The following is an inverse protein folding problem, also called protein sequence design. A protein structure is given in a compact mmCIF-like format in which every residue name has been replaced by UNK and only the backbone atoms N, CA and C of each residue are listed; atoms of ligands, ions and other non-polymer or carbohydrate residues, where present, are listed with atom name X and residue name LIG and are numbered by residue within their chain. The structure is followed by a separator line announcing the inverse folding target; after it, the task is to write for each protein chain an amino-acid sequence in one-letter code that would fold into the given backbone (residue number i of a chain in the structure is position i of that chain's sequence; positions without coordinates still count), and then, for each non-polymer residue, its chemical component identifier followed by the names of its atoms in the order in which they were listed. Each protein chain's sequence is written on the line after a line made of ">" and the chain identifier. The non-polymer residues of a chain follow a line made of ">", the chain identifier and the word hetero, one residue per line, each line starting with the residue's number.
data_IF_503023611991
#
_entry.id   IF_503023611991
#
_cell.length_a   1.000
_cell.length_b   1.000
_cell.length_c   1.000
_cell.angle_alpha   90.00
_cell.angle_beta   90.00
_cell.angle_gamma   90.00
#
_symmetry.space_group_name_H-M   'P 1'
#
loop_
_entity.id
_entity.type
_entity.pdbx_description
1 polymer ?
#
# COMPACT_ATOMS: atom_id res chain seq x y z
N UNK A 1 11.39 -0.56 16.73
CA UNK A 1 10.78 -1.73 16.10
C UNK A 1 9.02 -2.03 16.22
N UNK A 2 8.28 -1.23 17.33
CA UNK A 2 6.88 -1.17 17.14
C UNK A 2 6.53 -0.66 16.31
N UNK A 3 6.70 0.74 16.02
CA UNK A 3 6.60 1.67 14.76
C UNK A 3 6.86 0.74 13.43
N UNK A 4 7.98 0.17 13.11
CA UNK A 4 8.56 -0.49 11.97
C UNK A 4 6.91 -1.25 11.60
N UNK A 5 6.54 -2.24 12.83
CA UNK A 5 5.51 -3.23 12.82
C UNK A 5 3.94 -2.41 12.41
N UNK A 6 4.18 -1.63 12.65
CA UNK A 6 2.53 -0.25 12.78
C UNK A 6 2.48 -0.31 11.20
N UNK A 7 3.47 0.64 10.76
CA UNK A 7 3.84 1.36 9.41
C UNK A 7 3.65 0.00 8.38
N UNK A 8 4.21 -1.41 8.50
CA UNK A 8 4.07 -2.03 7.62
C UNK A 8 2.47 -2.80 7.84
N UNK A 9 1.61 -2.88 9.00
CA UNK A 9 0.46 -3.19 9.23
C UNK A 9 -0.15 -2.74 7.94
N UNK A 10 -0.20 -0.82 8.30
CA UNK A 10 -0.56 0.13 7.28
C UNK A 10 -0.94 -0.44 6.23
N UNK A 11 0.71 -0.50 5.80
CA UNK A 11 1.04 -0.48 4.06
C UNK A 11 0.32 -1.73 3.70
N UNK A 12 0.00 -2.97 4.34
CA UNK A 12 0.11 -4.37 3.75
C UNK A 12 -1.84 -4.22 3.90
N UNK A 13 -2.27 -3.16 4.98
CA UNK A 13 -3.97 -3.59 4.97
C UNK A 13 -4.55 -2.73 3.71
N UNK A 14 -3.57 -1.67 3.00
CA UNK A 14 -4.08 -0.43 2.52
C UNK A 14 -3.79 -1.08 1.09
N UNK A 15 -2.88 -2.04 0.73
CA UNK A 15 -2.26 -2.39 -0.62
C UNK A 15 -3.38 -4.19 -1.15
N UNK A 16 -3.32 -4.86 -0.18
CA UNK A 16 -4.06 -6.12 0.12
C UNK A 16 -4.96 -6.15 -0.75
N UNK A 17 -5.89 -4.98 -1.38
CA UNK A 17 -7.34 -4.70 -1.96
C UNK A 17 -7.20 -4.29 -2.61
N UNK A 18 -5.76 -4.33 -3.27
CA UNK A 18 -5.31 -3.68 -5.10
C UNK A 18 -4.44 -4.76 -5.60
N UNK A 19 -4.07 -5.51 -5.17
CA UNK A 19 -3.29 -6.02 -5.73
C UNK A 19 -4.08 -7.06 -6.50
N UNK A 20 -5.12 -7.77 -6.71
CA UNK A 20 -6.22 -8.49 -7.64
C UNK A 20 -6.37 -7.20 -8.66
N UNK A 21 -6.39 -5.93 -8.59
CA UNK A 21 -7.03 -5.05 -10.01
C UNK A 21 -5.27 -4.68 -10.40
N UNK A 22 -4.04 -4.56 -9.58
CA UNK A 22 -2.82 -4.74 -10.39
C UNK A 22 -2.68 -5.96 -10.91
N UNK A 23 -3.16 -6.75 -10.64
CA UNK A 23 -2.96 -8.30 -11.52
C UNK A 23 -3.78 -8.48 -12.68
N UNK A 24 -4.94 -7.55 -13.01
CA UNK A 24 -6.24 -7.22 -14.16
C UNK A 24 -5.24 -6.19 -15.08
N UNK A 25 -4.53 -5.81 -14.59
CA UNK A 25 -4.17 -4.10 -15.48
C UNK A 25 -4.77 -2.81 -15.01
N UNK A 26 -4.91 -3.25 -13.86
CA UNK A 26 -5.52 -2.05 -13.90
C UNK A 26 -4.63 -0.44 -13.29
N UNK A 27 -4.37 0.74 -14.30
CA UNK A 27 -2.97 1.44 -14.31
C UNK A 27 -3.33 1.97 -12.60
N UNK A 28 -5.11 2.39 -12.34
CA UNK A 28 -5.38 3.35 -10.93
C UNK A 28 -4.74 2.47 -10.18
N UNK A 29 -5.27 0.73 -10.13
CA UNK A 29 -4.36 0.55 -9.03
C UNK A 29 -2.73 0.10 -8.55
N UNK A 30 -2.32 0.00 -9.82
CA UNK A 30 -0.72 0.22 -9.79
C UNK A 30 -0.44 1.23 -9.28
N UNK A 31 -0.97 2.59 -9.69
CA UNK A 31 -0.52 4.10 -9.22
C UNK A 31 -0.84 4.03 -7.62
N UNK A 32 -1.90 3.56 -6.89
CA UNK A 32 -2.14 3.21 -5.59
C UNK A 32 -1.14 2.42 -4.62
N UNK A 33 -0.72 1.59 -5.30
CA UNK A 33 0.08 0.83 -5.24
C UNK A 33 1.48 1.52 -4.45
N UNK A 34 1.88 2.17 -5.67
CA UNK A 34 3.01 3.32 -5.29
C UNK A 34 2.38 4.00 -4.12
N UNK A 35 1.49 4.49 -4.43
CA UNK A 35 1.30 5.67 -3.50
C UNK A 35 1.35 5.36 -1.94
N UNK A 36 0.95 3.96 -2.01
CA UNK A 36 1.39 3.51 -0.38
C UNK A 36 2.59 3.03 -0.11
N UNK A 37 3.27 2.48 -1.25
CA UNK A 37 5.02 2.33 -0.84
C UNK A 37 5.57 3.43 -0.94
N UNK A 38 5.27 4.80 -1.38
CA UNK A 38 6.46 5.78 -0.84
C UNK A 38 5.73 6.41 0.42
N UNK A 39 4.23 6.48 0.95
CA UNK A 39 4.25 6.80 2.33
C UNK A 39 4.68 5.87 3.46
N UNK A 40 4.95 4.42 2.75
CA UNK A 40 5.29 3.75 3.74
C UNK A 40 7.11 3.60 4.16
N UNK A 41 7.79 3.87 2.66
CA UNK A 41 9.10 4.21 2.87
C UNK A 41 9.61 6.03 3.64
N UNK A 42 8.78 6.79 3.62
CA UNK A 42 8.54 8.04 3.83
C UNK A 42 8.36 7.47 5.15
N UNK A 43 7.19 7.07 5.99
CA UNK A 43 7.35 6.54 7.67
C UNK A 43 8.43 5.85 7.49
N UNK A 44 8.98 4.73 7.19
CA UNK A 44 10.10 4.56 7.75
C UNK A 44 11.38 5.58 7.92
N UNK A 45 11.54 6.57 7.25
CA UNK A 45 12.65 7.38 7.05
C UNK A 45 12.38 8.04 8.07
N UNK A 46 11.37 8.34 9.41
CA UNK A 46 11.35 8.82 10.29
C UNK A 46 11.69 8.23 11.40
N UNK A 47 11.61 6.74 11.28
CA UNK A 47 12.08 5.94 12.35
C UNK A 47 13.41 5.00 12.48
N UNK A 48 13.99 4.49 11.23
CA UNK A 48 14.79 4.35 10.80
C UNK A 48 16.07 5.58 11.03
N UNK A 49 17.35 5.32 11.90
CA UNK A 49 18.19 5.78 11.51
C UNK A 49 18.81 5.98 9.83
N UNK A 50 19.52 6.85 10.12
CA UNK A 50 20.36 7.31 8.40
C UNK A 50 21.10 6.23 7.98
N UNK A 51 21.76 5.82 9.04
CA UNK A 51 22.85 4.58 8.38
C UNK A 51 21.81 3.08 8.28
N UNK A 52 20.38 2.96 9.11
CA UNK A 52 19.54 2.06 9.15
C UNK A 52 18.75 2.08 7.65
N UNK A 53 18.50 3.27 7.17
CA UNK A 53 17.52 3.33 5.88
C UNK A 53 18.61 3.50 4.58
N UNK A 54 19.51 4.22 4.60
CA UNK A 54 20.57 3.72 3.57
C UNK A 54 20.86 1.63 3.29
N UNK A 55 20.66 1.14 4.51
CA UNK A 55 20.85 0.17 4.13
C UNK A 55 19.35 -0.99 3.64
N UNK A 56 18.62 -0.42 4.48
CA UNK A 56 17.07 -0.57 3.78
C UNK A 56 16.58 -0.32 2.54
N UNK A 57 17.63 0.75 1.68
CA UNK A 57 17.30 0.96 0.66
C UNK A 57 18.26 0.33 -0.43
N UNK A 58 19.10 -0.66 0.11
CA UNK A 58 20.10 -0.90 -0.55
C UNK A 58 19.49 -2.29 -1.33
N UNK A 59 18.33 -2.79 -0.31
CA UNK A 59 17.76 -4.56 -0.31
C UNK A 59 16.28 -4.19 -1.08
N UNK A 60 16.28 -5.16 -2.20
CA UNK A 60 14.95 -4.92 -2.73
C UNK A 60 14.10 -5.45 -1.94
N UNK A 61 14.43 -6.56 -1.48
CA UNK A 61 13.37 -7.14 -0.59
C UNK A 61 12.84 -6.61 0.46
N UNK A 62 13.08 -5.19 0.84
CA UNK A 62 12.74 -4.33 2.00
C UNK A 62 12.04 -3.08 1.49
N UNK A 63 12.45 -2.35 0.64
CA UNK A 63 12.14 -1.05 0.23
C UNK A 63 10.93 -1.70 -1.18
N UNK A 64 11.11 -2.70 -1.96
CA UNK A 64 10.16 -3.02 -3.27
C UNK A 64 9.50 -4.40 -2.55
N UNK A 65 8.90 -4.61 -1.44
CA UNK A 65 8.48 -6.20 -0.69
C UNK A 65 7.52 -7.30 -1.44
N UNK A 66 6.89 -6.57 -2.90
CA UNK A 66 5.60 -7.30 -3.59
C UNK A 66 6.58 -7.22 -5.02
N UNK A 67 5.70 -8.11 -5.76
CA UNK A 67 6.33 -8.47 -6.85
C UNK A 67 5.55 -9.43 -7.60
N UNK A 68 5.40 -9.50 -8.56
CA UNK A 68 4.20 -10.30 -9.93
C UNK A 68 5.00 -11.38 -10.43
N UNK A 69 4.45 -12.41 -10.49
CA UNK A 69 5.67 -13.66 -11.18
C UNK A 69 4.43 -14.85 -11.36
N UNK A 70 4.51 -15.17 -12.89
CA UNK A 70 3.67 -16.28 -13.02
C UNK A 70 2.32 -15.98 -12.99
N UNK A 71 1.73 -14.73 -12.99
CA UNK A 71 -0.13 -14.31 -12.75
C UNK A 71 0.02 -14.11 -11.45
N UNK A 72 0.65 -14.49 -10.64
CA UNK A 72 0.60 -14.18 -8.92
C UNK A 72 1.13 -13.00 -8.14
N UNK A 73 1.06 -12.41 -7.33
CA UNK A 73 1.46 -11.21 -6.39
C UNK A 73 2.11 -11.92 -5.43
N UNK A 74 3.59 -11.78 -4.92
CA UNK A 74 4.06 -12.36 -3.74
C UNK A 74 4.90 -11.01 -3.33
N UNK A 75 5.59 -11.83 -1.85
CA UNK A 75 6.25 -10.77 -1.22
C UNK A 75 7.66 -11.27 -1.49
N UNK A 76 8.48 -10.67 -1.38
CA UNK A 76 9.96 -11.08 -1.54
C UNK A 76 10.22 -11.69 -0.44
N UNK A 77 10.78 -13.02 0.11
CA UNK A 77 10.96 -13.35 0.85
C UNK A 77 12.72 -13.13 1.42
N UNK A 78 13.46 -12.90 2.16
CA UNK A 78 14.66 -12.65 2.97
C UNK A 78 15.20 -13.54 3.47
N UNK A 79 14.24 -14.19 4.56
CA UNK A 79 14.15 -15.19 5.82
C UNK A 79 13.05 -16.20 5.60
N UNK A 80 13.14 -17.37 5.58
CA UNK A 80 12.12 -18.25 5.96
C UNK A 80 12.63 -19.06 7.26
N UNK A 81 11.53 -18.99 8.08
CA UNK A 81 11.86 -19.59 9.30
C UNK A 81 11.30 -20.92 9.10
N UNK A 82 11.39 -22.12 10.10
CA UNK A 82 10.99 -23.41 10.16
C UNK A 82 9.85 -23.27 10.93
N UNK A 83 9.71 -22.33 12.05
CA UNK A 83 8.19 -21.95 12.50
C UNK A 83 7.61 -21.00 12.24
N UNK A 84 6.56 -20.52 11.12
CA UNK A 84 6.08 -19.35 11.31
C UNK A 84 5.22 -19.23 12.75
N UNK A 85 4.99 -19.44 13.42
CA UNK A 85 4.12 -19.09 14.66
C UNK A 85 4.89 -18.92 15.90
N UNK A 86 6.37 -19.22 15.87
CA UNK A 86 7.43 -18.56 16.47
C UNK A 86 7.87 -17.29 16.22
N UNK A 87 7.95 -16.41 17.47
CA UNK A 87 8.33 -15.53 17.27
C UNK A 87 10.06 -15.32 18.48
N UNK A 88 11.41 -15.34 16.64
CA UNK A 88 12.54 -14.88 16.68
C UNK A 88 13.01 -13.49 17.97
N UNK A 89 12.31 -12.50 17.84
CA UNK A 89 12.41 -11.41 17.87
C UNK A 89 11.03 -10.97 19.35
N UNK A 90 11.21 -10.15 19.84
CA UNK A 90 10.23 -9.79 20.77
C UNK A 90 9.43 -9.35 19.54
N UNK A 91 7.82 -9.73 20.74
CA UNK A 91 6.75 -9.54 19.91
C UNK A 91 6.62 -7.92 19.63
N UNK A 92 5.97 -7.22 18.83
CA UNK A 92 5.77 -5.79 18.99
C UNK A 92 4.70 -5.64 19.63
N UNK A 93 4.43 -4.36 20.35
CA UNK A 93 3.67 -4.01 21.32
C UNK A 93 2.18 -4.17 21.34
N UNK A 94 1.67 -3.56 20.34
CA UNK A 94 0.98 -3.50 19.54
C UNK A 94 0.06 -5.07 18.73
N UNK A 95 1.11 -6.13 19.01
CA UNK A 95 0.62 -7.08 18.34
C UNK A 95 -0.67 -8.11 17.88
N UNK A 96 -1.56 -8.07 17.27
CA UNK A 96 -2.85 -8.34 17.35
C UNK A 96 -3.73 -6.95 17.77
N UNK A 97 -3.23 -6.07 18.21
CA UNK A 97 -4.38 -4.68 18.97
C UNK A 97 -3.99 -3.50 18.27
N UNK A 98 -3.37 -3.11 17.08
CA UNK A 98 -3.23 -1.99 16.46
C UNK A 98 -3.85 -2.64 15.39
N UNK A 99 -5.24 -1.45 14.92
CA UNK A 99 -5.57 -1.24 13.61
C UNK A 99 -5.65 -0.14 13.04
N UNK A 100 -4.46 0.72 12.78
CA UNK A 100 -4.10 1.77 11.99
C UNK A 100 -4.30 3.30 12.69
N UNK A 101 -4.12 3.12 13.73
CA UNK A 101 -4.58 4.64 14.61
C UNK A 101 -3.44 5.44 14.06
N UNK A 102 -2.21 5.12 13.62
CA UNK A 102 -1.22 6.05 12.95
C UNK A 102 -0.85 5.97 11.77
N UNK A 103 -1.80 5.64 11.14
CA UNK A 103 -2.16 6.01 9.19
C UNK A 103 -2.20 7.44 9.29
N UNK A 104 -1.71 7.63 8.21
CA UNK A 104 -1.40 8.89 7.41
C UNK A 104 -2.84 10.08 7.62
N UNK A 105 -4.09 9.22 7.11
CA UNK A 105 -5.57 9.21 6.86
C UNK A 105 -5.64 10.53 8.47
N UNK A 106 -5.52 9.92 9.28
CA UNK A 106 -5.63 10.53 10.98
C UNK A 106 -4.95 11.78 11.16
N UNK A 107 -3.94 12.04 10.21
CA UNK A 107 -3.24 12.73 10.67
C UNK A 107 -2.63 14.04 9.23
N UNK A 108 -3.62 14.23 8.34
CA UNK A 108 -3.95 15.05 7.40
C UNK A 108 -2.50 14.99 6.47
N UNK A 109 -2.26 13.54 6.28
CA UNK A 109 -1.23 12.96 5.44
C UNK A 109 0.21 13.25 5.48
N UNK A 110 0.57 13.65 6.81
CA UNK A 110 1.80 14.16 7.44
C UNK A 110 2.19 12.52 8.05
N UNK A 111 3.14 12.34 8.58
CA UNK A 111 3.70 11.14 9.00
C UNK A 111 3.16 11.26 10.43
N UNK A 112 2.49 10.33 11.26
CA UNK A 112 2.47 10.63 12.68
C UNK A 112 4.24 10.50 13.54
N UNK A 113 5.04 9.71 12.66
CA UNK A 113 6.28 9.70 13.15
C UNK A 113 7.26 10.51 13.35
N UNK A 114 7.24 11.78 12.64
CA UNK A 114 7.86 12.73 12.02
C UNK A 114 7.80 13.42 13.39
N UNK A 115 9.49 13.61 13.57
CA UNK A 115 9.82 14.08 15.19
C UNK A 115 9.73 13.01 16.49
N UNK A 116 9.76 12.00 16.31
CA UNK A 116 9.29 11.10 17.18
C UNK A 116 10.55 10.77 17.66
N UNK A 117 11.43 10.52 16.84
CA UNK A 117 12.79 9.69 17.32
C UNK A 117 13.88 10.94 16.74
N UNK A 118 14.66 10.61 18.13
CA UNK A 118 15.79 11.56 18.00
C UNK A 118 16.97 11.61 17.36
N UNK A 119 17.16 11.01 15.89
CA UNK A 119 18.17 10.83 15.19
C UNK A 119 18.02 11.33 13.72
N UNK A 120 19.13 11.95 13.30
CA UNK A 120 19.71 12.46 11.64
C UNK A 120 18.46 11.30 10.86
N UNK A 121 17.69 12.07 10.35
CA UNK A 121 16.69 11.57 9.41
C UNK A 121 17.38 11.36 7.76
N UNK A 122 17.11 10.53 6.91
CA UNK A 122 17.85 10.22 5.82
C UNK A 122 17.05 11.30 4.67
N UNK A 123 18.33 11.72 3.96
CA UNK A 123 17.05 12.97 3.27
C UNK A 123 17.68 12.69 1.55
N UNK A 124 18.03 11.49 0.95
CA UNK A 124 18.65 11.16 -0.09
C UNK A 124 16.47 10.50 -0.81
N UNK A 125 16.91 10.22 -2.14
CA UNK A 125 15.78 9.72 -2.59
C UNK A 125 15.16 8.60 -1.95
N UNK A 126 13.79 8.37 -1.70
CA UNK A 126 13.17 7.07 -1.32
C UNK A 126 11.68 6.27 -2.25
N UNK A 127 11.57 7.31 -3.28
CA UNK A 127 10.61 6.84 -4.41
C UNK A 127 11.23 6.05 -5.16
N UNK A 128 10.09 5.16 -5.55
CA UNK A 128 10.38 4.18 -6.23
C UNK A 128 10.32 4.21 -7.65
N UNK A 129 9.21 5.35 -8.06
CA UNK A 129 9.50 6.10 -9.37
C UNK A 129 9.27 7.34 -9.13
N UNK A 130 9.76 7.78 -10.67
CA UNK A 130 10.30 9.34 -10.61
C UNK A 130 9.12 10.19 -10.69
N UNK A 131 8.19 9.75 -11.28
CA UNK A 131 6.75 10.24 -12.06
C UNK A 131 5.50 9.15 -11.81
N UNK A 132 4.44 9.68 -11.38
CA UNK A 132 3.18 9.40 -11.65
C UNK A 132 2.79 8.42 -12.68
N UNK A 133 3.58 8.47 -14.21
CA UNK A 133 3.17 7.42 -15.00
C UNK A 133 3.94 6.04 -15.11
N UNK A 134 2.58 4.95 -15.50
CA UNK A 134 2.97 3.58 -15.20
C UNK A 134 4.09 3.71 -16.38
N UNK A 135 4.77 4.21 -17.24
CA UNK A 135 5.96 4.14 -17.86
C UNK A 135 6.79 3.79 -17.81
N UNK A 136 7.18 5.42 -16.44
CA UNK A 136 8.48 5.52 -15.46
C UNK A 136 8.44 4.48 -14.79
N UNK A 137 7.56 4.06 -13.81
CA UNK A 137 7.36 2.89 -12.80
C UNK A 137 7.61 1.43 -13.18
N UNK A 138 7.40 1.14 -14.57
CA UNK A 138 8.21 -0.24 -15.19
C UNK A 138 8.92 -0.41 -14.89
N UNK A 139 8.92 -1.33 -13.23
CA UNK A 139 10.22 -2.00 -13.34
C UNK A 139 10.03 -3.77 -13.11
N UNK A 140 10.94 -4.04 -12.52
CA UNK A 140 10.63 -6.09 -12.49
C UNK A 140 9.82 -6.57 -11.72
N UNK A 141 9.29 -5.50 -10.89
CA UNK A 141 8.40 -6.19 -9.74
C UNK A 141 6.63 -6.55 -10.90
N UNK A 142 6.53 -5.87 -11.75
CA UNK A 142 5.39 -5.67 -12.23
C UNK A 142 5.28 -6.00 -13.96
N UNK A 143 7.00 -6.36 -14.26
CA UNK A 143 7.22 -6.12 -15.70
C UNK A 143 6.58 -7.16 -16.74
N UNK A 144 5.39 -8.14 -16.11
CA UNK A 144 4.53 -8.99 -16.68
C UNK A 144 3.41 -8.90 -16.89
N UNK A 145 2.50 -7.59 -15.99
CA UNK A 145 1.46 -7.08 -15.96
C UNK A 145 1.17 -6.14 -17.42
N UNK A 146 0.49 -6.59 -18.11
CA UNK A 146 0.10 -5.81 -18.88
C UNK A 146 -1.73 -5.29 -18.71
N UNK A 147 -0.98 -3.42 -18.56
CA UNK A 147 -1.66 -2.79 -18.14
C UNK A 147 -3.14 -2.42 -19.03
N UNK A 148 -3.82 -1.85 -19.14
CA UNK A 148 -5.15 -1.77 -19.71
C UNK A 148 -5.23 -0.56 -20.07
N UNK A 149 -5.44 -0.12 -21.40
CA UNK A 149 -6.20 1.51 -21.97
C UNK A 149 -7.05 1.63 -20.94
N UNK A 150 -6.97 3.57 -20.84
CA UNK A 150 -7.79 4.08 -20.05
C UNK A 150 -8.46 3.37 -18.36
N UNK A 151 -7.49 2.73 -17.81
CA UNK A 151 -7.65 2.27 -16.73
C UNK A 151 -7.21 2.83 -15.31
N UNK A 152 -7.06 4.36 -15.83
CA UNK A 152 -5.80 5.38 -14.91
C UNK A 152 -7.24 5.86 -13.94
N UNK A 153 -8.28 5.50 -14.13
CA UNK A 153 -9.25 5.90 -12.86
C UNK A 153 -10.24 5.18 -12.16
N UNK A 154 -10.10 4.90 -10.97
CA UNK A 154 -11.14 4.03 -10.01
C UNK A 154 -12.58 3.62 -10.79
N UNK A 155 -12.61 3.16 -11.24
CA UNK A 155 -14.72 2.79 -11.09
C UNK A 155 -15.56 3.46 -9.76
N UNK A 156 -16.31 4.58 -10.16
CA UNK A 156 -17.40 5.08 -9.23
C UNK A 156 -17.94 3.91 -8.56
N UNK A 157 -17.91 3.45 -8.00
CA UNK A 157 -18.63 1.91 -7.29
C UNK A 157 -20.56 2.46 -6.50
N UNK A 158 -20.28 3.91 -6.46
CA UNK A 158 -21.54 4.56 -5.83
C UNK A 158 -22.62 4.55 -7.03
N UNK A 159 -22.51 4.41 -8.09
CA UNK A 159 -23.88 4.67 -9.12
C UNK A 159 -24.30 3.11 -9.50
N UNK A 160 -23.99 2.24 -8.82
CA UNK A 160 -24.60 0.66 -9.28
C UNK A 160 -25.95 0.46 -7.95
N UNK A 161 -25.93 1.44 -6.88
CA UNK A 161 -26.81 1.17 -5.79
C UNK A 161 -27.59 2.06 -5.91
N UNK A 162 -28.63 2.78 -6.82
CA UNK A 162 -29.01 3.29 -7.50
C UNK A 162 -30.35 2.41 -7.46
N UNK A 163 -31.13 1.67 -6.69
CA UNK A 163 -32.57 1.33 -6.82
C UNK A 163 -33.18 1.80 -8.44
N UNK A 164 -33.73 1.25 -9.03
CA UNK A 164 -34.64 1.96 -9.72
C UNK A 164 -35.72 2.60 -9.15
N UNK A 165 -35.82 3.77 -9.12
CA UNK A 165 -37.40 3.68 -8.51
C UNK A 165 -38.62 3.67 -9.36
N UNK A 166 -39.60 2.32 -9.56
CA UNK A 166 -40.37 2.34 -9.96
C UNK A 166 -41.34 3.02 -9.51
N UNK A 167 -41.74 4.65 -10.49
CA UNK A 167 -43.10 5.10 -10.39
C UNK A 167 -44.29 4.61 -11.13
N UNK A 168 -44.62 3.59 -10.66
CA UNK A 168 -46.05 3.30 -10.86
C UNK A 168 -46.89 3.87 -11.28
N UNK A 169 -47.78 3.61 -12.59
CA UNK A 169 -48.86 4.91 -12.59
C UNK A 169 -49.81 4.36 -11.67
N UNK A 170 -50.01 5.83 -10.70
CA UNK A 170 -51.59 6.51 -10.20
C UNK A 170 -52.78 5.84 -11.03
N UNK A 171 -53.26 4.70 -10.74
CA UNK A 171 -54.37 4.88 -10.97
C UNK A 171 -55.78 5.88 -10.26
N UNK A 172 -56.24 6.82 -11.60
CA UNK A 172 -57.37 7.15 -10.99
C UNK A 172 -58.63 6.56 -11.16
N UNK A 173 -59.25 5.92 -9.65
CA UNK A 173 -60.77 5.71 -9.62
C UNK A 173 -61.68 7.04 -9.88
N UNK A 174 -62.33 6.82 -11.44
CA UNK A 174 -63.29 7.64 -11.38
C UNK A 174 -64.66 6.81 -10.86
N UNK A 175 -65.89 7.30 -9.57
CA UNK A 175 -66.61 7.21 -9.60
C UNK A 175 -67.35 8.20 -8.70
#
# INVERSE_FOLDING_TARGET
>A
YNDVYEINYDFISGVRYLMDDVLRGEEWALNRYYDYLDIRNDDLRWVLSRRQYSRFMQAAYFFRPIYVSGGHWSFRIYVTYTNPNHFYYPRPYHYRTYCGGHNRVHYHNVSYYRGRHNHPTYNGSFRIRDNKSYHTSRRSDFGSVHIRPNSGTRPNVEQSNRRPTTNGPVRRSDT
#
